data_IF_055539670502
#
_entry.id   IF_055539670502
#
_cell.length_a   1.000
_cell.length_b   1.000
_cell.length_c   1.000
_cell.angle_alpha   90.00
_cell.angle_beta   90.00
_cell.angle_gamma   90.00
#
_symmetry.space_group_name_H-M   'P 1'
#
loop_
_entity.id
_entity.type
_entity.pdbx_description
1 polymer ?
#
# COMPACT_ATOMS: atom_id res chain seq x y z
N UNK A 1 -30.54 16.19 24.57
CA UNK A 1 -29.25 16.00 23.04
C UNK A 1 -29.07 15.97 21.76
N UNK A 2 -28.54 17.35 21.65
CA UNK A 2 -29.18 17.77 19.74
C UNK A 2 -27.75 17.20 19.31
N UNK A 3 -28.16 16.38 18.26
CA UNK A 3 -27.40 15.66 17.23
C UNK A 3 -27.07 16.58 16.19
N UNK A 4 -25.67 17.46 16.30
CA UNK A 4 -24.97 18.11 15.30
C UNK A 4 -24.87 17.17 14.34
N UNK A 5 -25.37 17.38 13.09
CA UNK A 5 -25.17 17.17 11.75
C UNK A 5 -23.97 17.62 11.23
N UNK A 6 -22.92 16.84 10.87
CA UNK A 6 -21.86 17.16 9.56
C UNK A 6 -22.03 17.30 8.59
N UNK A 7 -22.29 19.06 8.64
CA UNK A 7 -22.23 18.66 6.76
C UNK A 7 -21.11 18.13 5.80
N UNK A 8 -20.85 17.71 5.41
CA UNK A 8 -19.99 17.02 4.35
C UNK A 8 -19.51 17.98 3.40
N UNK A 9 -18.05 18.30 3.48
CA UNK A 9 -17.70 19.66 2.43
C UNK A 9 -17.75 19.10 0.78
N UNK A 10 -18.21 18.14 0.40
CA UNK A 10 -18.99 18.21 -0.83
C UNK A 10 -20.05 18.90 -0.89
N UNK A 11 -21.17 18.87 -0.41
CA UNK A 11 -22.29 19.59 -0.13
C UNK A 11 -21.62 21.41 -0.73
N UNK A 12 -20.47 21.67 0.14
CA UNK A 12 -20.03 23.05 -0.13
C UNK A 12 -19.41 23.40 -1.52
N UNK A 13 -19.13 22.58 -2.00
CA UNK A 13 -18.25 23.01 -3.67
C UNK A 13 -19.47 22.79 -4.72
N UNK A 14 -21.15 22.10 -4.41
CA UNK A 14 -22.07 22.22 -5.36
C UNK A 14 -22.77 23.59 -5.27
N UNK A 15 -22.56 24.19 -4.31
CA UNK A 15 -23.69 25.35 -4.27
C UNK A 15 -22.37 26.94 -4.92
N UNK A 16 -21.47 26.35 -4.96
CA UNK A 16 -20.64 27.99 -5.49
C UNK A 16 -20.72 28.16 -7.37
N UNK A 17 -21.15 27.07 -8.01
CA UNK A 17 -21.31 27.45 -9.23
C UNK A 17 -22.37 27.60 -10.22
N UNK A 18 -23.07 28.56 -9.27
CA UNK A 18 -24.75 28.95 -10.03
C UNK A 18 -24.80 29.94 -10.18
N UNK A 19 -23.38 31.30 -10.34
CA UNK A 19 -23.73 32.69 -10.72
C UNK A 19 -22.83 33.12 -10.93
N UNK A 20 -22.63 32.82 -12.82
CA UNK A 20 -22.06 34.00 -13.54
C UNK A 20 -22.13 33.42 -15.03
N UNK A 21 -23.03 33.45 -15.55
CA UNK A 21 -23.90 33.73 -17.42
C UNK A 21 -24.75 34.93 -17.44
N UNK A 22 -24.38 36.20 -17.44
CA UNK A 22 -24.98 36.83 -18.66
C UNK A 22 -24.37 38.34 -19.20
N UNK A 23 -23.54 38.20 -20.27
CA UNK A 23 -23.50 39.50 -21.06
C UNK A 23 -22.02 39.30 -21.79
N UNK A 24 -22.53 38.81 -23.46
CA UNK A 24 -22.23 40.18 -24.07
C UNK A 24 -22.71 39.51 -25.97
N UNK A 25 -23.30 40.39 -26.34
CA UNK A 25 -24.20 40.68 -27.59
C UNK A 25 -22.79 41.36 -28.40
N UNK A 26 -22.65 40.90 -29.91
CA UNK A 26 -22.32 42.26 -30.48
C UNK A 26 -22.04 40.94 -31.78
N UNK A 27 -22.39 41.14 -33.17
CA UNK A 27 -23.10 42.00 -33.97
C UNK A 27 -22.11 41.38 -35.16
N UNK A 28 -22.89 40.84 -36.42
CA UNK A 28 -23.00 41.19 -38.01
C UNK A 28 -21.64 40.30 -38.82
N UNK A 29 -22.48 39.48 -39.91
CA UNK A 29 -21.67 39.74 -41.01
C UNK A 29 -21.90 38.94 -41.99
N UNK A 30 -22.49 38.88 -42.78
CA UNK A 30 -23.50 38.14 -43.86
C UNK A 30 -22.09 37.82 -44.77
N UNK A 31 -22.54 36.75 -45.36
CA UNK A 31 -22.03 36.07 -46.47
C UNK A 31 -22.17 34.79 -46.68
N UNK A 32 -23.38 34.88 -48.48
CA UNK A 32 -23.53 33.52 -48.53
C UNK A 32 -23.79 32.62 -49.55
N UNK A 33 -24.01 31.40 -49.23
CA UNK A 33 -23.93 30.17 -50.16
C UNK A 33 -22.89 29.05 -50.38
N UNK A 34 -23.58 27.63 -50.49
CA UNK A 34 -23.56 26.79 -51.48
C UNK A 34 -23.54 25.59 -50.74
N UNK A 35 -24.22 24.81 -51.04
CA UNK A 35 -24.53 23.54 -51.00
C UNK A 35 -23.45 22.49 -50.96
N UNK A 36 -23.20 21.40 -50.17
CA UNK A 36 -22.97 19.95 -51.30
C UNK A 36 -22.85 18.69 -50.12
N UNK A 37 -23.70 17.95 -49.68
CA UNK A 37 -23.41 16.58 -49.42
C UNK A 37 -22.02 16.36 -49.54
N UNK A 38 -21.83 15.58 -48.25
CA UNK A 38 -20.68 14.35 -48.33
C UNK A 38 -21.00 13.44 -46.69
N UNK A 39 -21.46 12.19 -47.23
CA UNK A 39 -21.19 11.38 -45.64
C UNK A 39 -19.78 11.11 -45.80
N UNK A 40 -19.49 10.78 -44.54
CA UNK A 40 -17.86 10.21 -43.78
C UNK A 40 -17.28 11.01 -42.60
N UNK A 41 -18.09 9.73 -41.78
CA UNK A 41 -16.87 8.75 -40.83
C UNK A 41 -16.98 9.95 -39.80
N UNK A 42 -17.28 9.72 -39.04
CA UNK A 42 -17.17 9.81 -37.17
C UNK A 42 -16.13 8.74 -36.83
N UNK A 43 -14.44 9.38 -36.97
CA UNK A 43 -13.72 7.70 -36.00
C UNK A 43 -12.41 8.91 -35.16
N UNK A 44 -12.83 8.22 -33.77
CA UNK A 44 -11.90 8.41 -33.25
C UNK A 44 -11.04 9.58 -32.45
N UNK A 45 -10.84 10.58 -32.13
CA UNK A 45 -10.34 11.26 -31.67
C UNK A 45 -10.51 12.22 -30.55
N UNK A 46 -10.68 11.23 -29.19
CA UNK A 46 -10.97 11.76 -27.85
C UNK A 46 -9.91 10.74 -26.96
N UNK A 47 -8.52 10.62 -27.14
CA UNK A 47 -7.62 9.78 -26.53
C UNK A 47 -6.27 10.72 -26.91
N UNK A 48 -6.14 11.64 -27.41
CA UNK A 48 -4.45 12.17 -27.65
C UNK A 48 -4.40 13.62 -26.49
N UNK A 49 -5.35 13.88 -25.79
CA UNK A 49 -5.20 15.47 -25.18
C UNK A 49 -4.83 15.30 -23.85
N UNK A 50 -4.95 14.14 -22.94
CA UNK A 50 -4.50 14.28 -21.49
C UNK A 50 -3.28 14.09 -21.29
N UNK A 51 -2.15 13.73 -21.95
CA UNK A 51 -1.10 13.50 -22.02
C UNK A 51 0.00 14.99 -22.01
N UNK A 52 -0.74 15.95 -22.45
CA UNK A 52 0.15 17.15 -22.88
C UNK A 52 0.67 18.31 -21.96
N UNK A 53 0.03 18.14 -20.68
CA UNK A 53 -0.28 19.17 -20.02
C UNK A 53 0.46 18.95 -18.30
N UNK A 54 1.01 17.99 -18.11
CA UNK A 54 1.58 17.18 -17.18
C UNK A 54 3.15 17.68 -16.65
N UNK A 55 3.69 17.72 -18.17
CA UNK A 55 5.46 18.83 -18.25
C UNK A 55 5.45 19.73 -17.08
N UNK A 56 6.52 19.81 -16.15
CA UNK A 56 6.75 20.37 -15.12
C UNK A 56 5.64 21.08 -13.83
N UNK A 57 5.03 19.53 -13.51
CA UNK A 57 3.73 19.58 -12.47
C UNK A 57 4.25 18.92 -11.52
N UNK A 58 4.58 19.16 -10.10
CA UNK A 58 4.99 18.80 -8.55
C UNK A 58 3.77 17.96 -8.40
N UNK A 59 4.13 16.40 -7.43
CA UNK A 59 3.19 15.93 -6.85
C UNK A 59 3.64 15.77 -5.71
N UNK A 60 3.11 15.68 -4.36
CA UNK A 60 3.44 15.76 -3.13
C UNK A 60 3.20 14.45 -3.08
N UNK A 61 4.13 13.47 -2.58
CA UNK A 61 4.05 11.98 -2.54
C UNK A 61 4.49 11.71 -1.00
N UNK A 62 3.37 11.48 -0.01
CA UNK A 62 3.59 10.91 1.45
C UNK A 62 4.23 9.31 1.48
N UNK A 63 5.54 9.75 2.23
CA UNK A 63 5.92 8.31 2.19
C UNK A 63 5.85 8.07 3.89
N UNK A 64 5.65 6.62 4.19
CA UNK A 64 5.08 6.32 5.64
C UNK A 64 5.94 5.42 5.91
N UNK A 65 6.92 4.62 6.69
CA UNK A 65 7.59 4.25 7.11
C UNK A 65 7.07 3.25 8.69
N UNK A 66 6.72 2.17 8.96
CA UNK A 66 6.15 1.86 9.92
C UNK A 66 7.09 1.88 11.09
N UNK A 67 8.69 1.26 10.87
CA UNK A 67 9.53 1.12 11.64
C UNK A 67 11.10 1.44 11.00
N UNK A 68 12.07 1.92 11.61
CA UNK A 68 13.52 1.36 11.25
C UNK A 68 14.01 0.28 11.16
N UNK A 69 13.86 -0.44 9.96
CA UNK A 69 14.36 -1.15 9.72
C UNK A 69 14.91 -1.87 8.37
N UNK A 70 16.08 -2.48 8.32
CA UNK A 70 17.21 -2.65 7.16
C UNK A 70 16.33 -2.43 5.92
N UNK A 71 14.92 -3.89 5.73
CA UNK A 71 14.22 -4.21 4.72
C UNK A 71 13.56 -3.33 4.29
N UNK A 72 12.60 -2.48 5.28
CA UNK A 72 11.65 -1.84 5.02
C UNK A 72 12.47 -0.73 4.81
N UNK A 73 13.52 0.16 5.29
CA UNK A 73 14.35 1.45 4.65
C UNK A 73 14.90 1.15 3.26
N UNK A 74 14.96 -0.32 2.84
CA UNK A 74 15.28 -0.54 1.39
C UNK A 74 14.20 -0.11 0.72
N UNK A 75 13.00 -0.67 1.26
CA UNK A 75 12.01 -0.15 0.01
C UNK A 75 11.36 1.00 -0.01
N UNK A 76 11.87 1.84 0.94
CA UNK A 76 11.64 3.41 0.67
C UNK A 76 12.63 3.62 -0.10
N UNK A 77 13.80 3.66 -0.33
CA UNK A 77 14.70 3.84 -0.90
C UNK A 77 14.70 3.37 -2.70
N UNK A 78 13.97 2.32 -2.74
CA UNK A 78 13.72 1.88 -3.94
C UNK A 78 12.80 2.46 -4.50
N UNK A 79 11.77 2.97 -3.69
CA UNK A 79 10.61 4.08 -3.99
C UNK A 79 10.82 5.53 -4.29
N UNK A 80 11.50 5.72 -3.52
CA UNK A 80 12.36 7.16 -4.22
C UNK A 80 13.37 7.07 -4.74
N UNK A 81 14.14 6.68 -5.34
CA UNK A 81 14.96 6.36 -6.73
C UNK A 81 13.98 5.85 -7.61
N UNK A 82 12.66 5.37 -7.72
CA UNK A 82 11.96 4.94 -9.05
C UNK A 82 10.89 6.11 -9.04
N UNK A 83 10.43 6.99 -7.91
CA UNK A 83 9.78 8.32 -8.10
C UNK A 83 10.92 9.32 -9.02
N UNK A 84 12.03 9.31 -8.44
CA UNK A 84 13.02 10.11 -9.47
C UNK A 84 13.28 9.55 -11.20
N UNK A 85 13.58 8.71 -10.90
CA UNK A 85 13.09 8.14 -12.58
C UNK A 85 12.24 8.24 -13.59
N UNK A 86 11.11 7.52 -13.13
CA UNK A 86 9.83 8.44 -13.45
C UNK A 86 9.49 9.79 -13.36
N UNK A 87 9.77 10.39 -12.72
CA UNK A 87 10.07 11.99 -12.62
C UNK A 87 10.35 12.54 -14.29
N UNK A 88 12.07 12.49 -13.85
CA UNK A 88 12.66 12.55 -15.31
C UNK A 88 12.20 11.95 -16.41
N UNK A 89 11.51 10.59 -16.54
CA UNK A 89 11.14 10.13 -17.64
C UNK A 89 9.73 11.11 -18.54
N UNK A 90 8.77 11.50 -17.23
CA UNK A 90 7.68 12.15 -17.41
C UNK A 90 7.87 13.75 -17.33
N UNK A 91 8.89 13.87 -16.80
CA UNK A 91 9.15 15.74 -16.88
C UNK A 91 8.34 16.29 -15.94
N UNK A 92 7.90 15.47 -14.75
CA UNK A 92 6.90 16.08 -13.34
C UNK A 92 8.15 15.77 -12.43
N UNK A 93 7.81 16.65 -11.38
CA UNK A 93 8.49 16.21 -10.29
C UNK A 93 7.62 15.59 -9.29
N UNK A 94 8.19 14.92 -8.42
CA UNK A 94 7.66 13.99 -7.50
C UNK A 94 8.57 14.80 -6.09
N UNK A 95 7.72 15.50 -5.01
CA UNK A 95 8.23 16.08 -3.69
C UNK A 95 7.21 14.87 -2.93
N UNK A 96 8.55 14.18 -2.42
CA UNK A 96 8.61 12.92 -1.13
C UNK A 96 9.24 13.58 0.17
N UNK A 97 10.81 14.32 -0.13
CA UNK A 97 11.42 14.43 1.01
C UNK A 97 10.95 15.38 2.07
N UNK A 98 10.08 16.43 2.02
CA UNK A 98 9.02 16.96 3.16
C UNK A 98 8.12 16.08 3.74
N UNK A 99 7.25 15.16 2.65
CA UNK A 99 6.61 14.41 3.65
C UNK A 99 6.82 12.78 3.75
N UNK A 100 8.07 12.69 4.07
CA UNK A 100 8.52 11.29 4.42
C UNK A 100 8.17 11.51 5.73
N UNK A 101 7.64 10.02 6.80
CA UNK A 101 7.80 9.65 7.72
C UNK A 101 8.10 8.43 8.65
N UNK A 102 8.37 8.28 9.88
CA UNK A 102 8.79 6.96 10.17
C UNK A 102 7.74 6.89 11.29
N UNK A 103 7.36 5.76 11.63
CA UNK A 103 5.97 5.42 12.45
C UNK A 103 6.85 5.52 13.77
N UNK A 104 8.41 4.82 13.82
CA UNK A 104 8.75 4.17 15.28
C UNK A 104 7.75 3.26 15.72
N UNK A 105 7.16 2.51 15.23
CA UNK A 105 6.16 0.79 15.47
C UNK A 105 5.33 1.59 16.29
N UNK A 106 4.59 3.16 16.24
CA UNK A 106 3.60 3.30 17.44
C UNK A 106 2.33 3.92 16.72
N UNK A 107 1.22 3.15 16.76
CA UNK A 107 0.17 4.00 16.74
C UNK A 107 -0.28 5.00 16.70
N UNK A 108 -0.03 5.58 17.55
CA UNK A 108 0.02 7.09 17.66
C UNK A 108 0.39 7.82 16.96
N UNK A 109 1.77 7.74 16.73
CA UNK A 109 2.69 8.29 15.64
C UNK A 109 2.31 7.93 14.06
N UNK A 110 1.52 6.70 13.91
CA UNK A 110 0.47 6.36 12.31
C UNK A 110 -0.93 7.37 12.44
N UNK A 111 -1.24 7.30 13.53
CA UNK A 111 -2.58 8.13 13.13
C UNK A 111 -2.37 9.79 13.15
N UNK A 112 -1.13 9.93 13.76
CA UNK A 112 -0.50 11.51 13.60
C UNK A 112 -0.46 11.86 12.13
N UNK A 113 1.03 11.17 11.54
CA UNK A 113 1.20 11.34 10.48
C UNK A 113 0.18 11.24 9.22
N UNK A 114 -0.76 10.27 9.04
CA UNK A 114 -1.94 10.10 8.46
C UNK A 114 -3.05 11.52 8.44
N UNK A 115 -2.74 12.31 9.68
CA UNK A 115 -3.92 13.46 9.74
C UNK A 115 -2.91 14.47 9.26
N UNK A 116 -1.77 14.42 9.38
CA UNK A 116 -0.70 15.48 8.86
C UNK A 116 -0.60 15.62 7.43
N UNK A 117 -0.76 14.29 6.81
CA UNK A 117 -0.77 13.92 4.90
C UNK A 117 -1.47 14.84 4.47
N UNK A 118 -2.75 14.47 5.05
CA UNK A 118 -4.45 14.96 4.95
C UNK A 118 -3.90 16.57 4.61
N UNK A 119 -3.93 16.67 6.03
CA UNK A 119 -3.92 18.33 6.11
C UNK A 119 -3.14 19.27 4.76
N UNK A 120 -1.78 18.91 4.77
CA UNK A 120 -0.84 18.84 3.76
C UNK A 120 -1.49 18.97 2.22
N UNK A 121 -2.43 18.16 2.12
CA UNK A 121 -2.77 17.82 0.52
C UNK A 121 -1.95 17.23 -0.12
N UNK A 122 -1.28 15.93 0.13
CA UNK A 122 -0.68 15.17 -0.64
C UNK A 122 -1.43 14.76 -1.41
N UNK A 123 -0.97 14.17 -3.04
CA UNK A 123 -1.34 13.56 -4.22
C UNK A 123 -1.72 12.32 -4.05
N UNK A 124 -0.51 11.36 -3.17
CA UNK A 124 -0.79 10.28 -3.14
C UNK A 124 0.23 9.52 -1.91
N UNK A 125 -0.13 8.80 -0.89
CA UNK A 125 0.50 8.37 0.14
C UNK A 125 1.37 6.62 0.08
N UNK A 126 2.50 6.70 -0.20
CA UNK A 126 2.91 5.48 -0.06
C UNK A 126 3.21 4.74 0.85
N UNK A 127 2.69 3.85 1.46
CA UNK A 127 2.55 3.18 2.89
C UNK A 127 3.24 1.63 3.18
N UNK A 128 4.32 1.76 4.10
CA UNK A 128 5.23 0.75 3.59
C UNK A 128 4.81 -0.25 5.36
N UNK A 129 4.70 -1.25 4.56
CA UNK A 129 3.80 -2.32 5.78
C UNK A 129 2.51 -2.57 6.06
N UNK A 130 1.75 -3.41 6.36
CA UNK A 130 0.48 -3.96 6.92
C UNK A 130 -0.37 -2.77 7.87
N UNK A 131 -0.04 -2.50 9.00
CA UNK A 131 -0.33 -1.13 9.72
C UNK A 131 -0.44 0.27 9.32
N UNK A 132 0.85 0.61 8.74
CA UNK A 132 0.64 2.07 7.96
C UNK A 132 -0.22 1.84 6.90
N UNK A 133 -0.27 0.98 5.96
CA UNK A 133 -1.01 0.62 5.70
C UNK A 133 -2.83 1.11 5.74
N UNK A 134 -3.16 0.14 6.58
CA UNK A 134 -4.31 0.22 7.23
C UNK A 134 -4.99 1.45 7.80
N UNK A 135 -3.88 2.04 8.62
CA UNK A 135 -3.67 3.32 9.45
C UNK A 135 -4.13 4.46 8.34
N UNK A 136 -2.62 4.38 6.88
CA UNK A 136 -3.54 5.50 5.98
C UNK A 136 -4.37 5.13 5.28
N UNK A 137 -5.53 4.14 4.77
CA UNK A 137 -6.40 4.21 4.30
C UNK A 137 -7.48 4.68 5.46
N UNK A 138 -7.18 4.21 6.74
CA UNK A 138 -8.45 5.48 7.09
C UNK A 138 -8.32 6.46 7.45
N UNK A 139 -7.34 7.25 7.63
CA UNK A 139 -6.79 8.46 7.61
C UNK A 139 -7.92 8.80 6.48
N UNK A 140 -7.31 8.36 5.14
CA UNK A 140 -7.96 9.27 3.54
C UNK A 140 -9.14 8.81 3.26
N UNK A 141 -10.08 8.30 4.35
CA UNK A 141 -11.47 8.04 4.19
C UNK A 141 -12.35 8.64 3.38
N UNK A 142 -12.44 10.54 4.09
CA UNK A 142 -13.37 11.19 3.33
C UNK A 142 -12.47 12.17 2.38
N UNK A 143 -11.43 11.32 1.59
CA UNK A 143 -10.63 12.32 0.66
C UNK A 143 -10.32 11.68 -0.54
N UNK A 144 -10.25 12.41 -1.43
CA UNK A 144 -9.91 11.00 -2.83
C UNK A 144 -8.18 10.92 -2.97
N UNK A 145 -7.57 11.19 -2.02
CA UNK A 145 -6.08 10.67 -1.90
C UNK A 145 -6.08 9.26 -2.02
N UNK A 146 -5.37 8.71 -2.93
CA UNK A 146 -5.02 7.44 -3.16
C UNK A 146 -4.24 6.78 -2.15
N UNK A 147 -4.17 5.71 -1.51
CA UNK A 147 -3.34 4.76 -0.67
C UNK A 147 -2.42 4.04 -1.71
N UNK A 148 -0.96 3.88 -2.00
CA UNK A 148 0.07 2.93 -2.50
C UNK A 148 0.87 1.93 -1.52
N UNK A 149 0.27 0.48 -1.20
CA UNK A 149 0.59 -0.14 -0.03
C UNK A 149 1.93 -0.83 -0.63
N UNK A 150 3.20 -1.13 0.07
CA UNK A 150 3.93 -2.31 0.10
C UNK A 150 4.24 -2.69 0.74
N UNK A 151 5.03 -3.70 1.42
CA UNK A 151 5.40 -5.20 2.00
C UNK A 151 4.11 -5.38 2.76
N UNK A 152 2.68 -5.38 2.06
CA UNK A 152 1.60 -6.10 2.32
C UNK A 152 1.41 -7.48 2.53
N UNK A 153 1.46 -8.31 3.70
CA UNK A 153 1.65 -10.12 3.20
C UNK A 153 0.65 -10.26 2.91
N UNK A 154 -0.92 -10.45 3.54
CA UNK A 154 -2.19 -10.27 3.07
C UNK A 154 -2.61 -8.85 2.68
N UNK A 155 -3.44 -8.48 1.86
CA UNK A 155 -3.59 -7.56 1.43
C UNK A 155 -5.78 -7.80 1.51
N UNK A 156 -6.11 -9.14 1.17
CA UNK A 156 -6.99 -9.21 1.28
C UNK A 156 -7.91 -9.78 2.82
N UNK A 157 -7.27 -10.55 3.52
CA UNK A 157 -7.30 -10.47 5.45
C UNK A 157 -7.26 -8.99 5.75
N UNK A 158 -6.53 -8.54 5.06
CA UNK A 158 -6.38 -6.67 5.50
C UNK A 158 -7.71 -5.81 5.65
N UNK A 159 -8.64 -6.41 4.00
CA UNK A 159 -9.80 -5.48 3.81
C UNK A 159 -9.51 -4.92 2.52
N UNK A 160 -8.20 -5.08 2.05
CA UNK A 160 -7.95 -3.75 0.85
C UNK A 160 -8.37 -3.95 -0.58
N UNK A 161 -8.69 -5.46 -0.95
CA UNK A 161 -9.05 -5.82 -2.26
C UNK A 161 -10.65 -5.10 -2.50
N UNK A 162 -11.32 -4.20 -1.12
CA UNK A 162 -12.70 -3.62 -1.19
C UNK A 162 -12.79 -2.32 -1.29
N UNK A 163 -11.75 -1.62 -1.08
CA UNK A 163 -11.13 -0.50 -1.03
C UNK A 163 -10.94 0.27 -2.12
N UNK A 164 -11.64 1.02 -3.12
CA UNK A 164 -11.53 1.20 -4.25
C UNK A 164 -10.28 2.70 -4.33
N UNK A 165 -10.04 3.03 -3.39
CA UNK A 165 -8.76 4.24 -3.03
C UNK A 165 -7.35 3.63 -2.66
N UNK A 166 -7.36 2.26 -2.45
CA UNK A 166 -5.83 1.35 -1.93
C UNK A 166 -6.03 0.13 -3.30
N UNK A 167 -4.48 0.19 -3.33
CA UNK A 167 -3.62 -0.52 -4.11
C UNK A 167 -2.38 -0.88 -3.57
N UNK A 168 -1.65 -1.87 -4.45
CA UNK A 168 0.01 -1.92 -3.78
C UNK A 168 0.58 -3.38 -4.59
N UNK A 169 1.68 -3.87 -3.98
CA UNK A 169 2.32 -4.86 -4.01
C UNK A 169 2.45 -5.47 -2.94
N UNK A 170 1.77 -6.79 -2.97
CA UNK A 170 1.85 -7.84 -1.62
C UNK A 170 3.79 -8.52 -1.69
N UNK A 171 3.56 -8.42 -0.30
CA UNK A 171 4.87 -9.59 -0.01
C UNK A 171 5.16 -10.96 0.54
N UNK A 172 3.66 -11.74 0.45
CA UNK A 172 2.65 -12.72 0.39
C UNK A 172 4.43 -14.07 -0.04
N UNK A 173 4.74 -14.65 1.48
CA UNK A 173 5.59 -15.38 1.14
C UNK A 173 5.18 -16.97 0.58
N UNK A 174 5.85 -17.45 -0.32
CA UNK A 174 5.87 -18.67 -1.34
C UNK A 174 6.19 -19.65 -0.07
N UNK A 175 5.44 -19.86 0.73
CA UNK A 175 5.55 -20.89 2.18
C UNK A 175 5.83 -22.77 1.33
N UNK A 176 5.12 -22.79 0.45
CA UNK A 176 5.23 -23.93 -0.49
C UNK A 176 6.74 -23.81 -0.69
N UNK A 177 7.47 -23.52 -1.54
CA UNK A 177 8.79 -23.23 -2.40
C UNK A 177 9.66 -23.06 -0.88
N UNK A 178 9.68 -22.78 -0.07
CA UNK A 178 10.51 -22.86 1.29
C UNK A 178 10.58 -24.17 1.65
N UNK A 179 9.42 -24.67 2.26
CA UNK A 179 9.08 -25.99 2.94
C UNK A 179 9.77 -26.86 2.34
N UNK A 180 9.66 -26.99 0.63
CA UNK A 180 10.01 -27.82 -0.31
C UNK A 180 11.69 -27.88 -0.64
N UNK A 181 12.41 -26.29 -0.02
CA UNK A 181 13.99 -26.11 -0.26
C UNK A 181 14.13 -26.65 0.84
N UNK A 182 13.93 -26.33 2.30
CA UNK A 182 13.94 -27.38 3.68
C UNK A 182 14.17 -28.75 3.68
N UNK A 183 13.29 -29.52 2.59
CA UNK A 183 13.26 -30.72 2.49
C UNK A 183 14.31 -31.25 1.46
N UNK A 184 14.58 -30.23 0.58
CA UNK A 184 15.48 -30.48 -0.28
C UNK A 184 17.20 -30.38 0.36
N UNK A 185 17.47 -29.68 1.11
CA UNK A 185 18.33 -29.68 1.65
C UNK A 185 18.62 -30.46 3.11
N UNK A 186 17.53 -31.10 3.51
CA UNK A 186 17.29 -32.34 4.60
C UNK A 186 16.09 -33.24 4.12
N UNK A 187 16.68 -34.64 3.45
CA UNK A 187 15.42 -35.18 3.00
C UNK A 187 14.77 -36.00 4.01
N UNK A 188 15.63 -36.21 5.07
CA UNK A 188 15.42 -37.30 6.01
C UNK A 188 14.78 -36.52 7.58
N UNK A 189 14.42 -35.16 6.88
CA UNK A 189 13.62 -34.28 8.30
C UNK A 189 12.24 -35.13 8.38
N UNK A 190 11.90 -35.23 10.05
CA UNK A 190 10.65 -35.57 10.37
C UNK A 190 10.07 -35.10 11.54
N UNK A 191 10.56 -33.45 11.76
CA UNK A 191 10.17 -32.66 12.83
C UNK A 191 10.45 -31.43 12.18
N UNK A 192 9.77 -30.07 12.22
CA UNK A 192 9.91 -28.90 11.82
C UNK A 192 9.85 -28.01 12.78
N UNK A 193 10.85 -27.37 13.53
CA UNK A 193 10.14 -26.11 14.36
C UNK A 193 9.43 -25.03 13.51
N UNK A 194 8.84 -24.46 14.36
CA UNK A 194 7.60 -23.39 13.91
C UNK A 194 7.83 -22.17 14.67
N UNK A 195 8.53 -21.38 14.36
CA UNK A 195 8.97 -20.14 15.36
C UNK A 195 8.31 -18.76 14.61
N UNK A 196 7.36 -18.25 15.50
CA UNK A 196 6.72 -17.24 14.98
C UNK A 196 6.34 -16.23 16.24
N UNK A 197 5.84 -14.60 16.17
CA UNK A 197 5.29 -13.96 16.54
C UNK A 197 3.47 -14.19 16.24
N UNK A 198 2.94 -14.00 17.10
CA UNK A 198 1.36 -13.89 17.37
C UNK A 198 0.93 -13.21 17.29
N UNK A 199 1.64 -11.93 17.43
CA UNK A 199 1.17 -10.30 17.53
C UNK A 199 1.49 -10.01 15.79
N UNK A 200 2.02 -10.81 15.12
CA UNK A 200 2.08 -10.50 13.69
C UNK A 200 1.34 -11.16 12.75
N UNK A 201 -0.11 -10.14 12.26
CA UNK A 201 -0.91 -10.24 10.93
C UNK A 201 0.36 -11.16 9.85
N UNK A 202 0.97 -10.62 9.52
CA UNK A 202 1.65 -10.92 9.06
C UNK A 202 2.32 -12.68 8.48
N UNK A 203 2.59 -13.17 10.35
CA UNK A 203 2.95 -14.60 10.41
C UNK A 203 1.71 -15.47 10.37
N UNK A 204 0.63 -14.92 10.26
CA UNK A 204 -0.58 -16.12 10.50
C UNK A 204 -0.97 -17.12 9.14
N UNK A 205 -0.85 -16.27 7.80
CA UNK A 205 -0.79 -17.21 7.02
C UNK A 205 0.08 -18.25 6.39
N UNK A 206 0.77 -17.52 6.56
CA UNK A 206 2.85 -18.63 6.44
C UNK A 206 2.61 -19.99 7.73
N UNK A 207 2.41 -19.62 8.37
CA UNK A 207 2.24 -20.62 9.16
C UNK A 207 0.96 -21.98 9.27
N UNK A 208 0.34 -20.92 8.91
CA UNK A 208 -1.11 -22.18 8.39
C UNK A 208 -1.00 -22.72 7.41
N UNK A 209 -0.08 -22.18 6.26
CA UNK A 209 0.38 -22.70 5.11
C UNK A 209 1.29 -24.11 5.17
N UNK A 210 2.48 -23.52 6.30
CA UNK A 210 3.66 -24.34 6.85
C UNK A 210 3.17 -25.42 7.49
N UNK A 211 2.19 -25.36 8.48
CA UNK A 211 1.32 -26.44 9.29
C UNK A 211 0.82 -27.73 7.73
N UNK A 212 0.01 -27.23 7.10
CA UNK A 212 -0.73 -27.70 5.65
C UNK A 212 0.14 -28.73 5.24
N UNK A 213 1.56 -27.98 4.99
CA UNK A 213 2.24 -28.45 4.30
C UNK A 213 2.96 -29.86 4.69
N UNK A 214 3.10 -29.46 6.10
CA UNK A 214 3.77 -30.55 6.96
C UNK A 214 2.60 -31.98 7.24
N UNK A 215 1.68 -31.59 6.91
CA UNK A 215 0.57 -32.45 7.43
C UNK A 215 -0.01 -32.91 6.27
N UNK A 216 0.37 -32.71 5.19
CA UNK A 216 0.23 -33.46 3.75
C UNK A 216 1.48 -34.23 3.79
N UNK A 217 2.82 -34.21 4.09
CA UNK A 217 4.06 -35.19 3.82
C UNK A 217 3.97 -36.02 4.77
N UNK A 218 3.08 -35.55 5.83
CA UNK A 218 3.10 -37.10 6.89
C UNK A 218 4.62 -36.29 8.24
N UNK A 219 5.06 -34.80 8.39
CA UNK A 219 5.97 -34.15 8.75
C UNK A 219 5.44 -33.83 10.11
N UNK A 220 6.35 -34.16 11.09
CA UNK A 220 5.87 -33.64 12.42
C UNK A 220 6.46 -32.26 12.50
N UNK A 221 5.81 -31.36 13.33
CA UNK A 221 6.05 -29.53 13.56
C UNK A 221 5.76 -29.69 15.10
N UNK A 222 6.34 -28.71 15.24
CA UNK A 222 6.85 -27.70 17.06
C UNK A 222 6.29 -26.37 16.83
N UNK A 223 5.52 -26.05 17.48
CA UNK A 223 5.61 -24.48 17.48
C UNK A 223 6.03 -23.59 18.73
N UNK A 224 6.71 -22.90 18.55
CA UNK A 224 6.84 -21.85 19.53
C UNK A 224 6.70 -20.39 19.26
N UNK A 225 6.62 -19.36 20.24
CA UNK A 225 6.39 -18.17 20.07
C UNK A 225 7.25 -17.19 20.90
N UNK A 226 7.35 -16.22 20.36
CA UNK A 226 8.00 -15.23 20.78
C UNK A 226 7.74 -13.41 20.35
N UNK A 227 7.14 -12.69 21.28
CA UNK A 227 7.29 -11.58 21.10
C UNK A 227 8.15 -10.54 21.31
N UNK A 228 9.20 -10.61 22.40
CA UNK A 228 10.39 -9.96 22.41
C UNK A 228 11.91 -10.67 22.16
N UNK A 229 12.80 -10.03 22.08
CA UNK A 229 14.21 -10.87 21.79
C UNK A 229 14.45 -11.78 22.22
N UNK A 230 14.41 -11.81 24.13
CA UNK A 230 14.27 -12.93 25.08
C UNK A 230 13.74 -14.06 24.42
N UNK A 231 12.53 -13.96 24.66
CA UNK A 231 11.94 -14.76 24.51
C UNK A 231 11.79 -15.67 22.90
N UNK A 232 12.38 -14.91 22.30
CA UNK A 232 12.72 -15.32 20.32
C UNK A 232 13.63 -16.37 20.72
N UNK A 233 14.82 -15.88 21.66
CA UNK A 233 16.15 -16.87 21.50
C UNK A 233 15.62 -17.71 22.39
N UNK A 234 14.95 -18.11 24.20
CA UNK A 234 13.82 -19.01 24.54
C UNK A 234 13.39 -20.41 23.64
N UNK A 235 12.81 -19.36 22.85
CA UNK A 235 12.00 -20.37 21.90
C UNK A 235 12.92 -20.81 20.91
N UNK A 236 13.58 -20.43 20.43
CA UNK A 236 14.66 -21.05 19.53
C UNK A 236 15.29 -22.13 20.26
N UNK A 237 16.09 -22.30 21.61
CA UNK A 237 16.28 -22.67 22.35
C UNK A 237 15.70 -24.19 22.31
N UNK A 238 14.47 -23.90 22.76
CA UNK A 238 13.37 -25.00 23.21
C UNK A 238 13.42 -25.45 22.07
N UNK A 239 13.58 -24.91 20.51
CA UNK A 239 12.91 -25.73 19.54
C UNK A 239 14.66 -27.30 18.80
N UNK A 240 15.49 -26.55 19.20
CA UNK A 240 16.80 -26.83 19.29
C UNK A 240 16.84 -28.27 20.30
N UNK A 241 16.67 -27.94 21.80
CA UNK A 241 16.57 -28.82 22.85
C UNK A 241 15.42 -30.09 22.31
N UNK A 242 14.22 -29.78 21.72
CA UNK A 242 13.22 -30.46 21.42
C UNK A 242 14.00 -31.39 19.89
N UNK A 243 15.35 -31.39 19.26
CA UNK A 243 15.77 -32.06 18.58
C UNK A 243 15.13 -32.05 17.29
N UNK A 244 14.62 -30.47 16.37
CA UNK A 244 14.33 -30.05 14.95
C UNK A 244 15.65 -29.87 14.50
N UNK A 245 15.47 -30.23 13.10
CA UNK A 245 16.72 -29.86 12.22
C UNK A 245 16.50 -28.88 11.48
N UNK A 246 15.46 -28.17 11.35
CA UNK A 246 15.12 -26.84 10.63
C UNK A 246 14.30 -26.07 11.45
N UNK A 247 13.62 -24.85 11.43
CA UNK A 247 13.66 -24.11 11.69
C UNK A 247 12.44 -23.21 10.65
N UNK A 248 11.04 -23.18 10.38
CA UNK A 248 10.46 -22.03 9.31
C UNK A 248 10.22 -21.03 10.46
N UNK A 249 10.39 -19.76 9.69
CA UNK A 249 9.97 -18.53 10.68
C UNK A 249 9.47 -17.41 9.87
N UNK A 250 8.37 -17.12 9.88
CA UNK A 250 8.18 -16.14 8.59
C UNK A 250 8.71 -14.64 8.78
N UNK A 251 8.13 -13.95 9.51
CA UNK A 251 8.02 -12.76 10.10
C UNK A 251 8.21 -12.70 11.63
N UNK A 252 9.35 -12.17 12.24
CA UNK A 252 9.91 -11.95 13.60
C UNK A 252 10.75 -10.54 13.00
N UNK A 253 9.34 -9.51 14.35
CA UNK A 253 10.13 -8.47 14.54
C UNK A 253 9.81 -8.06 15.98
N UNK A 254 11.08 -9.00 16.44
CA UNK A 254 11.07 -8.66 18.02
C UNK A 254 11.13 -6.98 18.66
N UNK A 255 10.43 -6.63 19.55
CA UNK A 255 10.28 -5.47 20.28
C UNK A 255 11.35 -5.56 21.44
#
# INVERSE_FOLDING_TARGET
>A
MKTMNRISRRSFLKAAMAAATVSALGLTGCGSSASSTASGTASSAAASSAAASEAGQTFKVGIVNYVDHASLNQIVASVEERLDEVGKEKGVTFDYADYYANAQADQTNLNQIGADLVADGVDVIVAVATPTAATMLAAVEDTDIPVVYSAVTDPAAAGFDTEPNITGTSDALNTDAIMNLILAVNPDIDTIGLLYDLSQDASTQAIADAKAFCDSKGIKYIEKNGTTTAEVQMAAEALIAAGVKAVFTPTITPS
#
